data_IF_609205165220
#
_entry.id   IF_609205165220
#
_cell.length_a   1.000
_cell.length_b   1.000
_cell.length_c   1.000
_cell.angle_alpha   90.00
_cell.angle_beta   90.00
_cell.angle_gamma   90.00
#
_symmetry.space_group_name_H-M   'P 1'
#
loop_
_entity.id
_entity.type
_entity.pdbx_description
1 polymer ?
#
# COMPACT_ATOMS: atom_id res chain seq x y z
N UNK A 1 -47.39 -4.51 -15.68
CA UNK A 1 -47.86 -3.91 -14.72
C UNK A 1 -47.82 -4.96 -13.43
N UNK A 2 -47.46 -4.88 -12.39
CA UNK A 2 -48.13 -5.65 -11.25
C UNK A 2 -47.57 -4.71 -9.99
N UNK A 3 -47.94 -3.64 -9.43
CA UNK A 3 -48.05 -2.66 -8.29
C UNK A 3 -48.45 -3.71 -6.65
N UNK A 4 -47.85 -3.95 -5.59
CA UNK A 4 -48.05 -3.71 -4.45
C UNK A 4 -46.93 -3.42 -3.62
N UNK A 5 -46.94 -2.73 -3.18
CA UNK A 5 -45.71 -2.51 -1.68
C UNK A 5 -46.53 -3.74 -0.60
N UNK A 6 -45.94 -3.80 0.58
CA UNK A 6 -45.90 -3.15 1.89
C UNK A 6 -44.98 -3.77 2.79
N UNK A 7 -44.08 -3.38 3.64
CA UNK A 7 -43.50 -3.74 4.83
C UNK A 7 -43.90 -4.21 6.56
N UNK A 8 -43.99 -4.51 7.03
CA UNK A 8 -44.44 -4.30 8.62
C UNK A 8 -43.54 -5.33 9.34
N UNK A 9 -42.20 -4.84 9.71
CA UNK A 9 -42.34 -4.18 11.47
C UNK A 9 -42.77 -4.76 12.45
N UNK A 10 -41.87 -5.50 12.87
CA UNK A 10 -42.30 -5.87 14.88
C UNK A 10 -41.00 -5.46 14.97
N UNK A 11 -41.03 -4.30 15.84
CA UNK A 11 -40.77 -3.35 17.11
C UNK A 11 -40.85 -4.88 18.53
N UNK A 12 -39.48 -4.94 18.97
CA UNK A 12 -39.12 -4.94 20.35
C UNK A 12 -37.84 -4.32 20.29
N UNK A 13 -38.01 -3.04 20.86
CA UNK A 13 -36.85 -2.67 22.00
C UNK A 13 -37.07 -2.87 23.38
N UNK A 14 -35.69 -2.89 23.71
CA UNK A 14 -35.12 -2.54 24.76
C UNK A 14 -34.74 -3.90 26.04
N UNK A 15 -33.25 -4.02 26.40
CA UNK A 15 -32.92 -3.50 27.57
C UNK A 15 -31.90 -5.00 27.67
N UNK A 16 -31.01 -4.92 28.63
CA UNK A 16 -29.71 -5.40 29.86
C UNK A 16 -29.27 -6.52 28.95
N UNK A 17 -27.93 -6.59 29.02
CA UNK A 17 -27.09 -6.32 30.15
C UNK A 17 -26.39 -7.25 30.36
N UNK A 18 -25.11 -7.16 30.26
CA UNK A 18 -24.13 -8.23 31.21
C UNK A 18 -23.51 -9.94 30.65
N UNK A 19 -22.29 -9.92 30.56
CA UNK A 19 -21.65 -10.92 30.98
C UNK A 19 -21.23 -11.83 30.22
N UNK A 20 -20.05 -11.80 29.85
CA UNK A 20 -19.20 -12.70 29.86
C UNK A 20 -19.19 -14.31 30.18
N UNK A 21 -18.85 -15.00 29.25
CA UNK A 21 -18.05 -16.58 29.81
C UNK A 21 -17.59 -17.63 28.74
N UNK A 22 -16.61 -17.07 27.91
CA UNK A 22 -16.02 -18.30 27.92
C UNK A 22 -16.01 -19.51 28.56
N UNK A 23 -16.28 -20.88 27.90
CA UNK A 23 -15.44 -22.00 28.10
C UNK A 23 -15.81 -23.26 27.15
N UNK A 24 -14.58 -23.24 26.02
CA UNK A 24 -13.76 -24.53 26.21
C UNK A 24 -14.19 -25.65 25.18
N UNK A 25 -13.77 -26.36 24.35
CA UNK A 25 -12.34 -26.82 24.38
C UNK A 25 -12.26 -27.45 22.59
N UNK A 26 -11.31 -26.84 22.08
CA UNK A 26 -10.27 -28.08 21.49
C UNK A 26 -9.21 -27.44 20.19
N UNK A 27 -7.60 -27.17 20.92
CA UNK A 27 -6.69 -27.79 20.82
C UNK A 27 -5.97 -27.04 18.97
N UNK A 28 -5.20 -26.17 19.27
CA UNK A 28 -3.69 -26.04 18.51
C UNK A 28 -3.27 -25.04 19.10
N UNK A 29 -1.63 -25.00 19.82
CA UNK A 29 -1.31 -24.16 19.79
C UNK A 29 -0.09 -23.41 18.98
N UNK A 30 1.08 -22.03 19.31
CA UNK A 30 1.36 -21.74 20.37
C UNK A 30 1.11 -20.26 20.29
N UNK A 31 0.27 -20.13 20.99
CA UNK A 31 -0.52 -18.15 21.29
C UNK A 31 0.41 -17.75 21.91
N UNK A 32 1.57 -16.92 21.86
CA UNK A 32 1.81 -15.71 22.39
C UNK A 32 0.83 -15.16 23.33
N UNK A 33 0.33 -15.18 24.42
CA UNK A 33 -0.57 -14.66 25.38
C UNK A 33 -0.78 -15.19 26.80
N UNK A 34 0.88 -15.26 27.25
CA UNK A 34 0.59 -15.50 28.86
C UNK A 34 2.09 -15.23 29.42
N UNK A 35 2.47 -13.63 29.52
CA UNK A 35 3.18 -13.59 30.25
C UNK A 35 2.96 -11.43 30.49
N UNK A 36 1.48 -11.18 30.90
CA UNK A 36 1.72 -10.33 31.45
C UNK A 36 -0.26 -10.35 32.23
N UNK A 37 1.12 -10.54 33.51
CA UNK A 37 0.19 -10.55 35.22
C UNK A 37 1.66 -10.39 35.95
N UNK A 38 1.99 -8.86 36.23
CA UNK A 38 2.81 -9.03 37.47
C UNK A 38 2.69 -7.49 37.47
N UNK A 39 1.69 -5.95 38.21
CA UNK A 39 2.17 -4.99 38.42
C UNK A 39 3.25 -4.49 39.37
N UNK A 40 4.41 -5.18 38.74
CA UNK A 40 5.75 -4.30 39.48
C UNK A 40 6.07 -3.15 38.84
N UNK A 41 6.38 -2.05 39.22
CA UNK A 41 6.93 -0.87 39.01
C UNK A 41 7.98 -1.23 37.97
N UNK A 42 7.80 -0.93 36.49
CA UNK A 42 8.63 -0.61 35.73
C UNK A 42 9.50 0.12 36.16
N UNK A 43 10.97 0.07 36.40
CA UNK A 43 12.09 1.42 36.64
C UNK A 43 11.97 2.12 35.60
N UNK A 44 12.36 3.58 36.05
CA UNK A 44 12.30 4.57 34.84
C UNK A 44 13.29 4.23 33.99
N UNK A 45 13.60 3.08 33.87
CA UNK A 45 15.35 2.75 32.59
C UNK A 45 14.73 1.64 31.65
N UNK A 46 13.43 0.98 32.33
CA UNK A 46 12.43 0.03 31.03
C UNK A 46 11.73 1.19 30.47
N UNK A 47 11.02 1.84 31.52
CA UNK A 47 10.17 2.97 30.12
C UNK A 47 11.31 3.97 29.12
N UNK A 48 12.38 4.15 29.97
CA UNK A 48 13.41 5.36 29.09
C UNK A 48 13.60 4.20 27.70
N UNK A 49 13.66 3.42 27.74
CA UNK A 49 14.08 2.03 26.91
C UNK A 49 12.93 1.78 25.50
N UNK A 50 11.78 1.42 26.31
CA UNK A 50 10.95 1.40 25.36
C UNK A 50 10.39 2.71 24.51
N UNK A 51 10.70 3.54 25.27
CA UNK A 51 10.22 4.79 24.95
C UNK A 51 11.23 5.35 23.74
N UNK A 52 12.22 5.25 23.77
CA UNK A 52 13.46 4.93 22.70
C UNK A 52 13.31 4.39 21.62
N UNK A 53 12.26 3.10 22.21
CA UNK A 53 12.15 2.50 20.70
C UNK A 53 11.15 2.75 20.14
N UNK A 54 10.17 3.28 20.50
CA UNK A 54 9.00 3.93 19.79
C UNK A 54 9.26 5.62 18.97
N UNK A 55 10.11 6.28 19.63
CA UNK A 55 10.53 7.57 18.97
C UNK A 55 11.42 7.55 17.53
N UNK A 56 12.17 6.04 17.19
CA UNK A 56 12.61 5.95 15.86
C UNK A 56 11.82 4.83 14.90
N UNK A 57 10.76 5.33 14.52
CA UNK A 57 11.15 5.53 12.74
C UNK A 57 10.11 6.41 12.27
N UNK A 58 10.00 7.47 12.40
CA UNK A 58 9.72 8.45 10.87
C UNK A 58 10.72 9.09 10.64
N UNK A 59 11.76 8.41 9.46
CA UNK A 59 12.74 8.84 8.67
C UNK A 59 12.39 9.75 8.18
N UNK A 60 12.40 10.98 8.29
CA UNK A 60 11.97 11.82 7.25
C UNK A 60 12.97 11.82 5.71
N UNK A 61 12.13 11.30 4.80
CA UNK A 61 12.99 10.39 3.36
C UNK A 61 14.04 11.18 3.31
N UNK A 62 15.10 10.73 3.08
CA UNK A 62 16.33 11.20 2.83
C UNK A 62 15.72 12.27 1.63
N UNK A 63 16.58 13.52 1.40
CA UNK A 63 16.35 14.37 0.20
C UNK A 63 17.22 13.59 -1.28
N UNK A 64 15.54 13.24 -1.60
CA UNK A 64 15.47 12.37 -3.23
C UNK A 64 16.50 12.73 -3.68
N UNK A 65 17.62 11.83 -4.32
CA UNK A 65 19.11 11.89 -5.16
C UNK A 65 18.38 12.58 -6.13
N UNK A 66 19.25 12.97 -6.70
CA UNK A 66 18.52 13.85 -8.37
C UNK A 66 18.94 12.42 -9.39
N UNK A 67 18.28 12.36 -9.82
CA UNK A 67 18.28 11.41 -10.99
C UNK A 67 19.46 11.84 -12.31
N UNK A 68 20.39 11.02 -12.10
CA UNK A 68 21.24 11.51 -13.18
C UNK A 68 21.14 10.36 -14.58
N UNK A 69 20.53 9.51 -13.96
CA UNK A 69 20.20 8.44 -15.45
C UNK A 69 19.09 8.13 -15.48
N UNK A 70 18.66 7.72 -17.26
CA UNK A 70 17.43 7.61 -17.63
C UNK A 70 17.28 5.93 -16.65
N UNK A 71 17.86 5.16 -16.81
CA UNK A 71 17.95 3.82 -15.84
C UNK A 71 17.30 3.92 -14.42
N UNK A 72 17.61 4.82 -13.59
CA UNK A 72 17.89 5.40 -12.27
C UNK A 72 15.97 5.73 -12.21
N UNK A 73 15.38 6.56 -13.65
CA UNK A 73 14.57 6.82 -13.71
C UNK A 73 13.60 6.27 -13.90
N UNK A 74 13.86 5.12 -14.84
CA UNK A 74 12.60 3.88 -15.19
C UNK A 74 12.60 3.29 -13.71
N UNK A 75 13.13 3.20 -12.92
CA UNK A 75 13.23 2.33 -11.86
C UNK A 75 12.26 2.88 -10.60
N UNK A 76 12.58 4.22 -10.96
CA UNK A 76 11.17 4.93 -10.12
C UNK A 76 9.80 4.97 -10.94
N UNK A 77 9.80 4.37 -11.94
CA UNK A 77 8.30 4.34 -13.06
C UNK A 77 8.25 3.13 -12.45
N UNK A 78 8.89 2.02 -12.33
CA UNK A 78 8.41 0.69 -12.13
C UNK A 78 8.57 0.50 -10.75
N UNK A 79 8.75 1.29 -9.28
CA UNK A 79 8.46 1.47 -8.48
C UNK A 79 7.51 1.98 -8.03
N UNK A 80 6.89 3.03 -8.86
CA UNK A 80 5.62 3.76 -8.60
C UNK A 80 4.58 3.28 -8.86
N UNK A 81 4.55 2.19 -10.20
CA UNK A 81 3.50 1.21 -10.83
C UNK A 81 3.45 -0.40 -10.09
N UNK A 82 4.75 -0.60 -9.05
CA UNK A 82 4.56 -2.09 -7.85
C UNK A 82 4.97 -2.80 -9.17
N UNK A 83 5.93 -2.88 -10.40
CA UNK A 83 6.09 -3.51 -11.42
C UNK A 83 7.21 -3.89 -10.75
N UNK A 84 7.71 -5.50 -11.17
CA UNK A 84 8.85 -6.32 -11.42
C UNK A 84 9.31 -6.91 -12.42
N UNK A 85 10.25 -7.57 -12.39
CA UNK A 85 11.25 -7.84 -13.78
C UNK A 85 10.54 -8.42 -14.30
N UNK A 86 9.61 -9.63 -13.71
CA UNK A 86 9.07 -10.43 -14.61
C UNK A 86 7.55 -10.43 -14.53
N UNK A 87 6.85 -8.90 -14.69
CA UNK A 87 5.61 -8.53 -15.55
C UNK A 87 5.91 -8.36 -16.83
N UNK A 88 4.88 -8.35 -17.12
CA UNK A 88 4.65 -8.07 -18.84
C UNK A 88 4.31 -7.46 -19.45
N UNK A 89 4.91 -6.12 -18.38
CA UNK A 89 4.54 -5.01 -18.75
C UNK A 89 6.16 -3.96 -18.99
N UNK A 90 5.96 -3.74 -19.96
CA UNK A 90 6.98 -2.67 -20.66
C UNK A 90 7.30 -1.45 -20.53
N UNK A 91 8.50 -1.03 -19.35
CA UNK A 91 8.60 0.68 -19.48
C UNK A 91 9.56 1.18 -20.78
N UNK A 92 9.27 1.87 -21.63
CA UNK A 92 9.78 2.34 -22.46
C UNK A 92 10.08 3.89 -22.40
N UNK A 93 11.85 3.98 -22.66
CA UNK A 93 12.07 5.42 -22.53
C UNK A 93 11.71 6.12 -24.15
N UNK A 94 10.92 7.48 -23.49
CA UNK A 94 10.78 8.43 -25.38
C UNK A 94 11.08 9.43 -25.07
N UNK A 95 11.75 10.24 -24.29
CA UNK A 95 13.24 11.48 -23.98
C UNK A 95 12.73 12.18 -23.52
N UNK A 96 13.16 13.16 -23.25
CA UNK A 96 13.14 14.50 -22.61
C UNK A 96 11.97 16.07 -22.29
N UNK A 97 11.89 15.94 -21.80
CA UNK A 97 11.10 17.49 -21.59
C UNK A 97 11.66 18.63 -20.30
N UNK A 98 12.44 19.20 -20.97
CA UNK A 98 12.77 20.24 -19.60
C UNK A 98 13.31 19.49 -18.59
N UNK A 99 12.95 19.69 -17.63
CA UNK A 99 13.51 18.95 -15.71
C UNK A 99 13.15 17.78 -15.89
N UNK A 100 12.32 16.73 -17.09
CA UNK A 100 11.76 15.36 -16.95
C UNK A 100 12.28 14.60 -17.75
N UNK A 101 12.59 13.82 -17.36
CA UNK A 101 12.53 12.15 -18.07
C UNK A 101 10.88 11.26 -18.62
N UNK A 102 10.67 11.27 -19.10
CA UNK A 102 9.30 10.70 -20.30
C UNK A 102 9.30 8.95 -20.34
N UNK A 103 8.42 8.70 -19.76
CA UNK A 103 8.06 6.90 -20.12
C UNK A 103 7.02 6.97 -20.82
N UNK A 104 6.72 5.87 -21.75
CA UNK A 104 5.84 4.86 -22.04
C UNK A 104 5.51 3.30 -21.29
N UNK A 105 4.47 3.30 -20.88
CA UNK A 105 4.44 2.26 -20.03
C UNK A 105 2.91 1.41 -20.93
N UNK A 106 3.47 0.05 -21.42
CA UNK A 106 2.79 -1.01 -21.87
C UNK A 106 2.47 -2.04 -21.47
N UNK A 107 1.42 -2.76 -21.66
CA UNK A 107 1.36 -4.49 -21.38
C UNK A 107 1.29 -5.17 -22.68
N UNK A 108 2.15 -6.18 -22.75
CA UNK A 108 2.00 -7.73 -23.54
C UNK A 108 0.83 -8.40 -23.28
N UNK A 109 -0.24 -8.10 -24.12
CA UNK A 109 -1.45 -9.16 -23.44
C UNK A 109 -1.32 -9.73 -24.96
N UNK A 110 -2.10 -11.07 -25.06
CA UNK A 110 -2.27 -12.00 -26.34
C UNK A 110 -3.68 -11.93 -26.57
N UNK A 111 -4.16 -11.67 -27.77
CA UNK A 111 -5.10 -11.92 -28.37
C UNK A 111 -5.83 -12.74 -29.62
N UNK A 112 -6.05 -14.05 -29.70
CA UNK A 112 -6.31 -14.91 -30.29
C UNK A 112 -4.88 -15.25 -30.52
N UNK A 113 -4.09 -15.62 -29.64
CA UNK A 113 -2.44 -15.76 -29.77
C UNK A 113 -1.43 -15.46 -30.57
N UNK A 114 -1.99 -14.03 -30.40
CA UNK A 114 -1.20 -12.78 -31.19
C UNK A 114 -0.64 -12.17 -30.02
N UNK A 115 1.16 -11.69 -30.09
CA UNK A 115 1.00 -10.67 -28.80
C UNK A 115 0.73 -9.33 -29.45
N UNK A 116 0.02 -8.48 -28.52
CA UNK A 116 -0.49 -7.04 -28.69
C UNK A 116 -0.24 -6.14 -27.57
N UNK A 117 0.64 -4.94 -27.72
CA UNK A 117 0.87 -3.71 -26.46
C UNK A 117 -0.16 -3.01 -26.84
N UNK A 118 -0.82 -3.62 -25.12
CA UNK A 118 -1.68 -2.13 -24.85
C UNK A 118 -1.22 -0.94 -24.25
N UNK A 119 -1.16 -0.32 -24.17
CA UNK A 119 -0.64 0.78 -23.63
C UNK A 119 -1.81 1.13 -22.35
N UNK A 120 -0.87 1.73 -21.26
CA UNK A 120 -1.67 2.00 -19.62
C UNK A 120 -0.55 3.48 -19.79
N UNK A 121 -0.11 4.19 -20.46
CA UNK A 121 -0.36 5.74 -20.98
C UNK A 121 1.50 5.86 -20.52
N UNK A 122 1.67 7.22 -20.24
CA UNK A 122 2.86 8.08 -20.22
C UNK A 122 2.95 8.46 -18.90
N UNK A 123 4.18 8.40 -18.51
CA UNK A 123 4.66 9.19 -16.75
C UNK A 123 5.86 9.99 -17.09
N UNK A 124 6.17 11.46 -16.26
CA UNK A 124 6.82 11.83 -16.02
C UNK A 124 7.77 11.70 -14.65
N UNK A 125 8.93 11.69 -14.79
CA UNK A 125 10.05 11.56 -13.58
C UNK A 125 10.40 12.92 -13.67
N UNK A 126 10.99 13.23 -12.78
CA UNK A 126 11.73 14.84 -12.34
C UNK A 126 12.73 14.55 -12.18
N UNK A 127 13.81 15.04 -12.84
CA UNK A 127 15.17 14.83 -12.48
C UNK A 127 15.28 15.49 -11.44
N UNK A 128 15.39 16.40 -10.57
CA UNK A 128 15.40 16.93 -9.31
C UNK A 128 14.82 16.46 -8.38
N UNK A 129 13.77 15.89 -8.04
CA UNK A 129 13.28 15.51 -6.93
C UNK A 129 12.88 13.87 -7.42
N UNK A 130 12.76 12.97 -8.26
CA UNK A 130 12.48 11.91 -8.63
C UNK A 130 11.07 11.51 -8.58
N UNK A 131 10.13 12.38 -8.10
CA UNK A 131 8.91 12.47 -8.30
C UNK A 131 8.56 12.18 -9.37
N UNK A 132 7.55 10.66 -9.50
CA UNK A 132 6.47 10.09 -10.95
C UNK A 132 5.59 10.84 -10.47
N UNK A 133 5.12 11.20 -11.92
CA UNK A 133 3.47 11.60 -12.21
C UNK A 133 3.20 11.05 -13.98
N UNK A 134 1.78 11.02 -13.88
CA UNK A 134 1.15 10.51 -15.33
C UNK A 134 1.54 12.05 -15.73
N UNK A 135 1.42 11.84 -17.25
CA UNK A 135 1.78 12.82 -18.49
C UNK A 135 0.36 13.00 -18.99
N UNK A 136 0.15 14.05 -18.82
CA UNK A 136 -1.36 14.88 -19.28
C UNK A 136 -1.01 15.80 -20.42
N UNK A 137 -1.11 15.97 -21.41
CA UNK A 137 -0.98 16.58 -22.64
C UNK A 137 -2.18 17.94 -22.38
N UNK A 138 -1.44 19.24 -22.02
CA UNK A 138 -1.93 20.44 -21.35
C UNK A 138 -2.35 21.11 -22.92
#
# INVERSE_FOLDING_TARGET
MLKKFLPVLFLIVAIVGCGNQNEIENTKGPSIMEARKEPGRLSSEELLRDARNEAMIQVENPPTEAISSKEQAKSKVMDHLDLTEHDSTSVSFEGMQGKYYVFHVSNLVHFNNQPEKLSRGWYRVNRNTGEVSPWEED
#
